data_IF_309274186870
#
_entry.id   IF_309274186870
#
_cell.length_a   1.000
_cell.length_b   1.000
_cell.length_c   1.000
_cell.angle_alpha   90.00
_cell.angle_beta   90.00
_cell.angle_gamma   90.00
#
_symmetry.space_group_name_H-M   'P 1'
#
loop_
_entity.id
_entity.type
_entity.pdbx_description
1 polymer ?
#
# COMPACT_ATOMS: atom_id res chain seq x y z
N UNK A 1 9.76 -30.80 -8.59
CA UNK A 1 10.84 -30.33 -9.65
C UNK A 1 10.21 -28.67 -10.33
N UNK A 2 9.59 -28.05 -9.75
CA UNK A 2 9.05 -26.90 -10.42
C UNK A 2 10.02 -25.90 -9.91
N UNK A 3 11.04 -25.98 -8.50
CA UNK A 3 11.92 -24.90 -8.11
C UNK A 3 12.86 -24.83 -9.03
N UNK A 4 14.07 -25.84 -9.54
CA UNK A 4 14.62 -25.65 -10.30
C UNK A 4 14.33 -24.90 -11.99
N UNK A 5 12.81 -24.64 -12.23
CA UNK A 5 12.58 -24.41 -13.36
C UNK A 5 11.74 -22.87 -13.49
N UNK A 6 11.99 -22.53 -12.40
CA UNK A 6 11.25 -21.08 -11.81
C UNK A 6 12.19 -20.22 -10.95
N UNK A 7 13.69 -20.58 -11.74
CA UNK A 7 14.89 -19.08 -11.66
C UNK A 7 14.61 -18.14 -12.62
N UNK A 8 14.49 -17.31 -11.52
CA UNK A 8 14.99 -15.87 -12.17
C UNK A 8 15.94 -15.00 -12.28
N UNK A 9 16.54 -13.88 -12.89
CA UNK A 9 17.48 -13.24 -12.75
C UNK A 9 17.10 -12.59 -11.85
N UNK A 10 18.34 -11.90 -10.85
CA UNK A 10 17.63 -11.34 -9.88
C UNK A 10 18.79 -10.27 -9.65
N UNK A 11 18.07 -8.76 -9.26
CA UNK A 11 19.10 -7.48 -9.11
C UNK A 11 18.77 -6.76 -8.33
N UNK A 12 19.35 -5.98 -7.64
CA UNK A 12 19.35 -4.91 -6.19
C UNK A 12 19.60 -3.94 -6.59
N UNK A 13 18.81 -2.55 -6.25
CA UNK A 13 18.77 -1.79 -6.50
C UNK A 13 18.97 -0.64 -5.09
N UNK A 14 19.67 0.18 -5.04
CA UNK A 14 19.73 1.11 -3.54
C UNK A 14 18.83 1.93 -3.33
N UNK A 15 18.48 2.50 -2.19
CA UNK A 15 17.52 3.67 -1.81
C UNK A 15 17.70 5.23 -2.88
N UNK A 16 17.04 5.52 -2.95
CA UNK A 16 16.29 6.82 -3.92
C UNK A 16 15.71 6.43 -5.13
N UNK A 17 15.96 7.51 -5.85
CA UNK A 17 15.46 7.47 -7.42
C UNK A 17 15.54 6.44 -8.13
N UNK A 18 14.86 5.14 -8.52
CA UNK A 18 15.12 4.61 -9.77
C UNK A 18 14.87 4.59 -10.91
N UNK A 19 15.86 4.28 -11.56
CA UNK A 19 15.72 3.98 -13.25
C UNK A 19 15.22 2.74 -13.67
N UNK A 20 13.66 2.37 -13.08
CA UNK A 20 13.75 1.26 -13.84
C UNK A 20 13.02 1.09 -15.19
N UNK A 21 12.97 1.78 -16.00
CA UNK A 21 12.37 1.53 -17.09
C UNK A 21 13.56 1.24 -18.06
N UNK A 22 14.72 0.81 -17.83
CA UNK A 22 15.49 -0.19 -18.35
C UNK A 22 15.28 -1.76 -18.14
N UNK A 23 14.18 -1.57 -16.76
CA UNK A 23 14.60 -3.21 -16.47
C UNK A 23 13.01 -3.58 -16.77
N UNK A 24 12.17 -2.42 -16.94
CA UNK A 24 10.76 -2.74 -17.95
C UNK A 24 11.13 -2.80 -19.42
N UNK A 25 11.41 -2.62 -19.77
CA UNK A 25 11.99 -2.68 -21.30
C UNK A 25 12.78 -4.32 -21.35
N UNK A 26 13.47 -4.22 -20.75
CA UNK A 26 13.98 -5.70 -20.88
C UNK A 26 13.25 -6.85 -20.73
N UNK A 27 12.30 -6.68 -19.33
CA UNK A 27 11.46 -7.69 -19.38
C UNK A 27 10.20 -7.78 -20.29
N UNK A 28 10.16 -7.07 -21.46
CA UNK A 28 9.41 -7.12 -22.48
C UNK A 28 10.03 -8.07 -23.22
N UNK A 29 8.66 -9.34 -23.86
CA UNK A 29 7.53 -9.28 -24.08
C UNK A 29 7.08 -10.42 -22.69
N UNK A 30 7.59 -10.01 -21.43
CA UNK A 30 7.46 -10.85 -20.66
C UNK A 30 6.55 -10.41 -19.17
N UNK A 31 6.57 -10.67 -18.09
CA UNK A 31 5.57 -10.40 -17.33
C UNK A 31 6.06 -9.45 -16.65
N UNK A 32 7.28 -8.92 -16.65
CA UNK A 32 7.28 -7.67 -15.93
C UNK A 32 8.55 -8.06 -14.81
N UNK A 33 8.55 -6.91 -13.86
CA UNK A 33 9.61 -7.22 -12.74
C UNK A 33 8.78 -8.04 -11.59
N UNK A 34 9.36 -8.62 -10.67
CA UNK A 34 8.54 -9.26 -9.38
C UNK A 34 9.36 -8.34 -8.02
N UNK A 35 8.79 -7.88 -6.93
CA UNK A 35 9.36 -6.92 -6.07
C UNK A 35 9.49 -8.19 -4.73
N UNK A 36 10.90 -8.97 -4.69
CA UNK A 36 11.38 -10.28 -4.18
C UNK A 36 11.80 -9.21 -2.58
N UNK A 37 12.28 -8.25 -2.42
CA UNK A 37 12.70 -7.54 -0.82
C UNK A 37 12.50 -6.27 -1.00
N UNK A 38 12.08 -5.35 0.11
CA UNK A 38 12.52 -3.54 -0.27
C UNK A 38 10.69 -3.29 0.21
N UNK A 39 11.46 -1.64 -0.27
CA UNK A 39 9.96 -0.95 -0.27
C UNK A 39 10.09 -0.27 -1.25
N UNK A 40 8.91 -0.11 -2.57
CA UNK A 40 9.34 0.79 -3.79
C UNK A 40 8.09 1.63 -3.34
N UNK A 41 8.14 3.19 -3.93
CA UNK A 41 7.26 3.99 -4.41
C UNK A 41 7.13 4.48 -5.72
N UNK A 42 6.29 3.88 -6.28
CA UNK A 42 5.38 4.34 -7.51
C UNK A 42 5.13 5.88 -7.47
N UNK A 43 5.31 7.18 -8.18
CA UNK A 43 4.49 8.29 -8.20
C UNK A 43 4.16 8.33 -9.67
N UNK A 44 2.71 8.55 -9.73
CA UNK A 44 1.68 8.85 -10.78
C UNK A 44 1.49 10.22 -10.70
N UNK A 45 2.35 10.54 -11.98
CA UNK A 45 1.76 12.31 -12.23
C UNK A 45 0.97 12.56 -13.36
N UNK A 46 -0.31 12.97 -12.95
CA UNK A 46 -1.11 13.82 -13.83
C UNK A 46 -1.65 14.96 -13.55
N UNK A 47 -1.61 15.44 -15.13
CA UNK A 47 -1.00 17.33 -15.28
C UNK A 47 -0.39 17.65 -13.66
N UNK A 48 -0.98 18.44 -13.38
CA UNK A 48 -0.52 19.48 -11.67
C UNK A 48 -0.29 18.18 -10.25
N UNK A 49 -0.90 17.00 -10.25
CA UNK A 49 -1.18 16.31 -9.20
C UNK A 49 -0.03 15.13 -9.23
N UNK A 50 -0.39 14.95 -8.15
CA UNK A 50 1.09 13.35 -8.11
C UNK A 50 0.60 12.81 -6.97
N UNK A 51 0.36 11.16 -7.20
CA UNK A 51 -0.14 10.27 -6.37
C UNK A 51 1.20 9.54 -5.85
N UNK A 52 0.75 8.78 -4.74
CA UNK A 52 1.34 7.56 -4.58
C UNK A 52 1.04 6.33 -4.11
N UNK A 53 1.77 5.39 -4.73
CA UNK A 53 1.63 3.57 -3.98
C UNK A 53 2.97 3.66 -3.59
N UNK A 54 2.49 2.57 -2.88
CA UNK A 54 3.65 1.85 -1.57
C UNK A 54 3.86 0.41 -2.58
N UNK A 55 4.60 -0.22 -3.09
CA UNK A 55 5.22 -1.63 -3.55
C UNK A 55 5.85 -2.06 -2.69
N UNK A 56 6.06 -3.40 -2.24
CA UNK A 56 6.77 -4.51 -1.46
C UNK A 56 6.98 -5.54 -2.46
N UNK A 57 7.42 -6.36 -1.21
CA UNK A 57 7.44 -8.23 -1.61
C UNK A 57 6.11 -8.56 -2.05
N UNK A 58 6.33 -8.96 -3.40
CA UNK A 58 5.20 -9.70 -4.20
C UNK A 58 4.35 -8.82 -5.14
N UNK A 59 4.52 -7.78 -5.18
CA UNK A 59 4.60 -6.72 -6.58
C UNK A 59 4.63 -7.10 -7.91
N UNK A 60 3.51 -7.19 -8.83
CA UNK A 60 4.26 -7.15 -10.08
C UNK A 60 4.40 -5.42 -10.48
N UNK A 61 5.86 -5.21 -11.59
CA UNK A 61 5.27 -3.92 -12.30
C UNK A 61 5.49 -4.78 -13.21
N UNK A 62 4.48 -4.25 -14.25
CA UNK A 62 4.70 -4.66 -15.30
C UNK A 62 5.42 -4.04 -16.69
N UNK A 63 6.07 -4.44 -17.67
CA UNK A 63 6.44 -4.12 -18.79
C UNK A 63 5.59 -2.72 -18.78
N UNK A 64 6.44 -1.66 -20.16
CA UNK A 64 6.07 -0.75 -20.44
C UNK A 64 5.14 -0.86 -21.96
N UNK A 65 3.98 -0.70 -21.49
CA UNK A 65 2.75 -1.03 -22.13
C UNK A 65 2.61 0.17 -23.08
N UNK A 66 2.64 0.55 -24.49
CA UNK A 66 2.54 0.92 -25.41
C UNK A 66 1.13 1.66 -25.60
N UNK A 67 0.19 0.97 -25.24
CA UNK A 67 -0.81 1.80 -25.60
C UNK A 67 -1.23 2.97 -24.71
N UNK A 68 -0.72 2.62 -23.03
CA UNK A 68 -0.60 4.05 -22.96
C UNK A 68 0.07 5.11 -23.53
N UNK A 69 0.74 5.32 -24.71
CA UNK A 69 1.62 6.36 -25.23
C UNK A 69 0.08 7.15 -25.87
N UNK A 70 -1.17 6.47 -26.32
CA UNK A 70 -1.63 7.17 -26.86
C UNK A 70 -2.65 7.43 -26.37
N UNK A 71 -2.70 7.66 -24.96
CA UNK A 71 -3.60 7.85 -24.06
C UNK A 71 -3.98 9.60 -24.19
N UNK A 72 -5.35 10.14 -23.99
CA UNK A 72 -5.43 11.67 -24.24
C UNK A 72 -4.78 12.33 -22.87
N UNK A 73 -5.19 11.34 -21.84
CA UNK A 73 -4.36 12.63 -20.56
C UNK A 73 -3.51 11.34 -20.03
N UNK A 74 -1.95 11.41 -20.05
CA UNK A 74 -0.25 11.10 -19.77
C UNK A 74 -0.73 10.83 -18.16
N UNK A 75 -0.28 9.60 -17.69
CA UNK A 75 0.27 9.51 -16.93
C UNK A 75 1.88 8.61 -16.59
N UNK A 76 2.44 10.06 -15.87
CA UNK A 76 4.12 9.85 -15.72
C UNK A 76 4.33 8.92 -14.89
N UNK A 77 4.92 8.31 -14.65
CA UNK A 77 5.38 7.20 -13.92
C UNK A 77 6.83 7.27 -12.93
N UNK A 78 6.80 7.86 -12.02
CA UNK A 78 8.48 8.04 -11.38
C UNK A 78 8.73 7.19 -10.06
N UNK A 79 9.70 6.23 -10.02
CA UNK A 79 10.30 5.00 -8.97
C UNK A 79 11.04 5.06 -7.97
N UNK A 80 11.00 5.09 -6.78
CA UNK A 80 11.56 5.66 -5.60
C UNK A 80 11.71 4.40 -4.51
N UNK A 81 13.18 4.01 -4.14
CA UNK A 81 13.31 2.79 -3.31
C UNK A 81 13.58 3.74 -2.00
N UNK A 82 12.86 3.57 -0.55
CA UNK A 82 12.52 3.34 0.51
C UNK A 82 13.92 3.16 1.60
N UNK A 83 14.18 1.57 0.95
CA UNK A 83 15.00 1.02 1.21
C UNK A 83 15.75 0.04 0.53
N UNK A 84 16.79 -0.69 0.86
CA UNK A 84 17.34 -1.16 -0.43
C UNK A 84 16.33 -2.44 -1.27
N UNK A 85 15.95 -2.72 -2.35
CA UNK A 85 14.99 -3.38 -3.44
C UNK A 85 15.48 -4.86 -3.90
N UNK A 86 15.10 -5.99 -3.96
CA UNK A 86 15.71 -6.41 -4.95
C UNK A 86 14.15 -6.90 -5.91
N UNK A 87 14.63 -7.03 -6.86
CA UNK A 87 13.79 -7.38 -8.37
C UNK A 87 14.40 -8.49 -8.55
N UNK A 88 13.33 -9.37 -9.32
CA UNK A 88 13.45 -10.35 -10.08
C UNK A 88 12.82 -10.11 -11.53
N UNK A 89 13.43 -10.60 -12.95
CA UNK A 89 12.95 -10.18 -13.70
C UNK A 89 12.16 -11.47 -14.30
N UNK A 90 11.13 -11.20 -14.68
CA UNK A 90 9.80 -11.96 -15.73
C UNK A 90 10.08 -11.84 -16.99
N UNK A 91 11.14 -12.51 -17.87
CA UNK A 91 11.26 -12.27 -19.25
C UNK A 91 10.51 -13.10 -19.84
N UNK A 92 10.86 -13.42 -21.04
CA UNK A 92 10.08 -14.43 -21.62
C UNK A 92 10.92 -15.33 -21.68
N UNK A 93 12.29 -15.34 -21.48
CA UNK A 93 13.18 -16.73 -21.09
C UNK A 93 12.39 -17.16 -19.76
N UNK A 94 12.33 -16.50 -18.98
CA UNK A 94 11.45 -16.97 -17.56
C UNK A 94 10.25 -17.84 -17.78
N UNK A 95 9.29 -16.94 -18.80
CA UNK A 95 7.88 -17.58 -18.93
C UNK A 95 8.38 -18.95 -19.61
N UNK A 96 8.79 -18.84 -20.68
CA UNK A 96 9.28 -20.24 -21.59
C UNK A 96 9.54 -21.33 -19.88
N UNK A 97 10.68 -21.29 -19.39
CA UNK A 97 10.71 -22.38 -18.15
C UNK A 97 9.76 -22.42 -17.87
N UNK A 98 8.68 -21.83 -17.10
CA UNK A 98 7.69 -21.91 -16.36
C UNK A 98 6.65 -22.40 -16.76
N UNK A 99 6.44 -22.39 -18.16
CA UNK A 99 4.82 -22.70 -18.93
C UNK A 99 4.66 -23.53 -18.62
N UNK A 100 5.19 -25.21 -18.18
CA UNK A 100 4.03 -26.37 -17.79
C UNK A 100 3.63 -26.01 -16.36
N UNK A 101 3.76 -24.86 -15.67
CA UNK A 101 3.30 -24.94 -14.19
C UNK A 101 2.47 -23.80 -14.18
N UNK A 102 0.96 -23.62 -14.95
CA UNK A 102 0.72 -22.77 -14.85
C UNK A 102 0.58 -21.92 -13.59
N UNK A 103 0.15 -22.94 -12.28
CA UNK A 103 0.05 -22.53 -11.22
C UNK A 103 0.62 -20.94 -10.80
N UNK A 104 2.01 -20.86 -11.57
CA UNK A 104 2.48 -19.73 -11.39
C UNK A 104 2.35 -18.48 -12.31
N UNK A 105 1.98 -19.19 -13.56
CA UNK A 105 1.21 -17.95 -13.83
C UNK A 105 -0.29 -17.19 -13.74
N UNK A 106 -1.02 -18.13 -12.75
CA UNK A 106 -2.17 -17.92 -12.14
C UNK A 106 -1.73 -16.71 -10.38
N UNK A 107 -0.66 -17.54 -9.87
CA UNK A 107 -0.36 -16.69 -8.36
C UNK A 107 0.35 -14.94 -9.02
N UNK A 108 1.11 -14.86 -9.86
CA UNK A 108 1.51 -13.76 -10.96
C UNK A 108 0.02 -13.38 -11.00
N UNK A 109 -0.80 -13.15 -11.92
CA UNK A 109 -2.00 -13.07 -11.56
C UNK A 109 -2.69 -12.57 -10.58
N UNK A 110 -2.93 -13.03 -9.35
CA UNK A 110 -3.29 -12.73 -8.68
C UNK A 110 -2.89 -11.89 -7.69
N UNK A 111 -1.60 -11.47 -8.04
CA UNK A 111 -0.64 -10.71 -7.21
C UNK A 111 -1.13 -9.20 -8.02
N UNK A 112 -1.01 -9.05 -9.75
CA UNK A 112 -1.65 -8.34 -10.38
C UNK A 112 -2.89 -7.90 -9.62
N UNK A 113 -3.56 -8.36 -9.29
CA UNK A 113 -5.35 -8.26 -9.08
C UNK A 113 -5.40 -8.04 -7.71
N UNK A 114 -4.43 -8.46 -6.97
CA UNK A 114 -4.25 -7.39 -5.16
C UNK A 114 -3.52 -6.17 -5.35
N UNK A 115 -3.25 -6.08 -5.87
CA UNK A 115 -2.49 -4.39 -6.41
C UNK A 115 -3.56 -3.57 -6.94
N UNK A 116 -4.38 -3.95 -7.71
CA UNK A 116 -5.42 -3.06 -8.25
C UNK A 116 -6.84 -3.02 -7.12
N UNK A 117 -6.52 -4.15 -6.05
CA UNK A 117 -8.19 -3.95 -5.26
C UNK A 117 -6.85 -3.12 -4.24
N UNK A 118 -6.19 -3.16 -3.94
CA UNK A 118 -5.14 -2.15 -2.79
C UNK A 118 -5.01 -0.62 -3.05
N UNK A 119 -5.27 -0.68 -4.08
CA UNK A 119 -5.76 1.01 -5.27
C UNK A 119 -6.96 1.00 -4.93
N UNK A 120 -7.63 0.21 -5.31
CA UNK A 120 -9.16 0.63 -5.16
C UNK A 120 -9.35 1.39 -3.38
N UNK A 121 -8.92 0.18 -2.67
CA UNK A 121 -9.03 0.77 -1.14
C UNK A 121 -8.27 1.94 -0.57
N UNK A 122 -7.25 2.38 -1.30
CA UNK A 122 -6.59 3.65 -1.42
C UNK A 122 -7.36 4.82 -1.64
N UNK A 123 -8.14 4.62 -3.10
CA UNK A 123 -9.24 5.65 -3.54
C UNK A 123 -10.01 5.79 -2.35
N UNK A 124 -10.43 4.67 -2.13
CA UNK A 124 -12.05 4.84 -0.97
C UNK A 124 -11.74 5.42 0.04
N UNK A 125 -10.56 5.01 0.89
CA UNK A 125 -9.74 5.92 1.45
C UNK A 125 -9.22 7.37 1.34
N UNK A 126 -9.02 7.74 0.15
CA UNK A 126 -8.69 8.99 0.02
C UNK A 126 -10.12 9.87 -0.21
N UNK A 127 -11.08 9.59 -0.51
CA UNK A 127 -12.27 10.15 -0.61
C UNK A 127 -13.17 10.30 0.25
N UNK A 128 -12.50 9.90 1.90
CA UNK A 128 -13.01 10.41 2.89
C UNK A 128 -12.60 11.40 3.67
N UNK A 129 -13.80 12.63 3.67
CA UNK A 129 -13.54 14.09 4.03
C UNK A 129 -12.66 14.34 4.78
N UNK A 130 -12.45 13.79 6.01
CA UNK A 130 -11.95 13.90 7.05
C UNK A 130 -10.06 13.58 6.92
N UNK A 131 -9.29 14.22 7.31
CA UNK A 131 -8.16 14.17 6.81
C UNK A 131 -7.66 13.62 7.58
N UNK A 132 -7.87 13.56 8.87
CA UNK A 132 -7.29 12.98 10.09
C UNK A 132 -8.05 10.96 10.06
N UNK A 133 -9.26 11.53 9.63
CA UNK A 133 -9.85 9.59 9.40
C UNK A 133 -8.70 8.81 8.14
N UNK A 134 -8.68 9.76 7.05
CA UNK A 134 -8.03 8.74 5.95
C UNK A 134 -6.35 8.57 6.26
N UNK A 135 -6.04 9.48 7.13
CA UNK A 135 -4.63 9.12 7.68
C UNK A 135 -4.35 7.44 8.54
N UNK A 136 -5.44 7.87 9.32
CA UNK A 136 -5.90 6.47 10.16
C UNK A 136 -5.48 5.33 9.28
N UNK A 137 -6.80 5.70 8.97
CA UNK A 137 -7.17 4.69 7.92
C UNK A 137 -6.04 3.88 6.87
N UNK A 138 -5.31 5.15 6.05
CA UNK A 138 -3.95 4.57 5.21
C UNK A 138 -2.99 3.63 6.72
N UNK A 139 -3.08 4.35 7.51
CA UNK A 139 -1.81 3.62 8.19
C UNK A 139 -2.22 2.11 8.85
N UNK A 140 -3.55 2.35 9.22
CA UNK A 140 -3.77 0.74 9.09
C UNK A 140 -4.08 -0.03 7.96
N UNK A 141 -4.24 0.50 6.89
CA UNK A 141 -4.18 -0.29 5.59
C UNK A 141 -2.73 -0.88 5.25
N UNK A 142 -1.77 -0.26 5.97
CA UNK A 142 0.05 -0.76 5.53
C UNK A 142 0.07 -1.55 6.16
N UNK A 143 -0.88 -1.73 7.52
CA UNK A 143 0.15 -2.32 9.02
C UNK A 143 0.36 -3.76 8.34
N UNK A 144 -0.83 -4.63 7.53
CA UNK A 144 -0.56 -5.72 7.75
C UNK A 144 0.59 -6.39 6.78
N UNK A 145 0.33 -5.58 5.69
CA UNK A 145 1.91 -5.72 4.77
C UNK A 145 3.41 -5.04 5.19
N UNK A 146 3.25 -3.97 6.14
CA UNK A 146 4.90 -3.33 6.52
C UNK A 146 4.64 -3.34 8.06
N UNK A 147 3.93 -3.62 8.85
CA UNK A 147 4.11 -3.67 9.88
C UNK A 147 4.45 -4.54 11.07
N UNK A 148 4.97 -4.40 12.22
CA UNK A 148 5.66 -5.50 12.91
C UNK A 148 4.71 -5.11 14.44
N UNK A 149 4.26 -6.36 14.74
CA UNK A 149 3.15 -6.23 16.24
C UNK A 149 4.15 -5.73 17.17
N UNK A 150 4.33 -4.99 18.22
CA UNK A 150 3.95 -4.60 19.31
C UNK A 150 3.94 -4.17 20.40
N UNK A 151 4.39 -4.49 21.57
CA UNK A 151 3.44 -4.17 22.80
C UNK A 151 2.74 -2.70 22.80
N UNK A 152 1.25 -2.97 22.80
CA UNK A 152 0.57 -1.52 23.23
C UNK A 152 -0.16 -1.14 21.20
N UNK A 153 0.30 -2.30 20.25
CA UNK A 153 0.22 -1.68 19.09
C UNK A 153 0.66 -2.79 18.48
N UNK A 154 0.99 -1.48 16.74
CA UNK A 154 1.63 -2.27 15.51
C UNK A 154 2.66 -0.87 15.20
N UNK A 155 3.84 -1.35 15.08
CA UNK A 155 4.72 -0.56 14.52
C UNK A 155 4.98 -0.64 13.10
N UNK A 156 4.95 0.63 11.56
CA UNK A 156 5.63 0.98 10.95
C UNK A 156 6.58 1.38 10.82
N UNK A 157 7.94 0.67 10.36
CA UNK A 157 9.32 0.72 10.06
C UNK A 157 9.62 1.00 8.97
N UNK A 158 8.89 2.36 8.06
CA UNK A 158 8.57 2.33 6.79
C UNK A 158 9.41 4.40 6.75
N UNK A 159 9.98 4.71 5.85
CA UNK A 159 9.95 6.34 6.53
C UNK A 159 9.17 7.09 5.80
N UNK A 160 8.19 7.32 6.05
CA UNK A 160 6.64 7.61 5.52
C UNK A 160 6.67 9.22 5.75
N UNK A 161 7.44 9.63 5.23
CA UNK A 161 7.16 11.36 5.23
C UNK A 161 5.93 12.05 5.06
N UNK A 162 5.79 13.15 6.15
CA UNK A 162 4.16 13.74 5.43
C UNK A 162 3.87 13.53 4.05
N UNK A 163 4.98 14.25 3.32
CA UNK A 163 4.68 14.44 1.97
C UNK A 163 4.41 13.29 1.23
N UNK A 164 4.72 12.06 1.27
CA UNK A 164 4.72 10.94 0.86
C UNK A 164 3.14 10.82 1.08
N UNK A 165 3.12 10.63 2.91
CA UNK A 165 1.35 10.02 2.98
C UNK A 165 0.64 11.33 2.06
N UNK A 166 1.12 12.55 2.59
CA UNK A 166 -0.38 13.50 1.70
C UNK A 166 -0.11 13.14 -0.06
N UNK A 167 1.09 12.29 -0.73
CA UNK A 167 0.70 11.73 -1.99
C UNK A 167 -0.01 10.69 -1.99
N UNK A 168 -0.27 10.12 -1.10
CA UNK A 168 -1.29 8.66 -0.64
C UNK A 168 -2.52 8.78 -0.54
N UNK A 169 -3.05 10.31 -0.34
CA UNK A 169 -4.44 10.70 0.69
C UNK A 169 -4.42 11.55 -0.33
N UNK A 170 -4.29 11.72 -1.26
CA UNK A 170 -4.44 13.32 -1.69
C UNK A 170 -5.08 14.20 -0.85
N UNK A 171 -3.52 14.79 -0.53
CA UNK A 171 -3.75 16.03 0.73
C UNK A 171 -2.18 16.58 0.48
N UNK A 172 -1.96 17.99 1.11
CA UNK A 172 -0.64 18.63 1.00
C UNK A 172 -0.04 18.57 2.46
N UNK A 173 1.25 18.16 2.50
CA UNK A 173 1.96 18.25 3.58
C UNK A 173 1.69 18.96 4.71
N UNK A 174 1.32 20.42 4.67
CA UNK A 174 0.94 21.35 5.73
C UNK A 174 -0.01 20.49 6.25
N UNK A 175 -1.31 19.93 5.44
CA UNK A 175 -2.40 19.56 6.32
C UNK A 175 -2.27 18.01 6.96
N UNK A 176 -1.71 17.54 6.29
CA UNK A 176 -0.92 15.87 7.61
C UNK A 176 -0.43 16.28 8.06
N UNK A 177 0.84 17.39 8.18
CA UNK A 177 1.58 17.75 9.52
C UNK A 177 0.52 17.90 10.53
N UNK A 178 -0.75 18.69 10.53
CA UNK A 178 -1.48 19.11 11.44
C UNK A 178 -2.71 17.96 11.58
N UNK A 179 -2.99 17.21 11.06
CA UNK A 179 -3.45 15.78 11.47
C UNK A 179 -2.92 15.05 12.02
N UNK A 180 -1.44 14.44 11.58
CA UNK A 180 -0.93 13.47 12.23
C UNK A 180 -0.30 14.29 13.61
N UNK A 181 -0.29 15.43 14.00
CA UNK A 181 0.15 16.29 15.12
C UNK A 181 -1.61 16.14 15.66
N UNK A 182 -2.36 16.16 15.41
CA UNK A 182 -4.37 15.76 16.02
C UNK A 182 -4.19 14.10 16.72
N UNK A 183 -3.62 13.15 16.03
CA UNK A 183 -3.53 12.25 16.08
C UNK A 183 -2.45 11.67 17.02
N UNK A 184 -1.04 12.73 17.23
CA UNK A 184 -0.39 11.98 18.29
C UNK A 184 -0.79 12.97 19.71
N UNK A 185 -1.48 13.75 19.29
CA UNK A 185 -1.78 14.37 20.31
C UNK A 185 -2.83 13.71 21.66
N UNK A 186 -3.69 12.98 20.51
CA UNK A 186 -5.18 12.14 21.28
C UNK A 186 -4.51 10.76 21.19
N UNK A 187 -2.85 10.50 21.39
CA UNK A 187 -2.53 9.46 22.01
C UNK A 187 -2.64 8.14 21.04
N UNK A 188 -3.10 8.09 19.51
CA UNK A 188 -3.10 7.10 18.46
C UNK A 188 -2.03 6.94 18.04
N UNK A 189 -1.16 7.85 17.54
CA UNK A 189 0.03 7.30 16.66
C UNK A 189 1.20 8.25 17.33
N UNK A 190 2.29 7.65 17.36
CA UNK A 190 3.42 8.15 17.70
C UNK A 190 4.57 8.07 16.55
N UNK A 191 5.48 9.07 16.42
CA UNK A 191 6.91 8.93 15.75
C UNK A 191 8.22 8.48 16.60
N UNK A 192 9.10 7.89 15.97
CA UNK A 192 10.54 7.56 16.30
C UNK A 192 11.34 7.55 15.95
N UNK A 193 12.89 6.94 15.98
CA UNK A 193 13.73 6.66 15.05
C UNK A 193 13.22 5.45 14.42
N UNK A 194 12.49 4.47 14.52
CA UNK A 194 11.86 3.13 14.03
C UNK A 194 11.18 3.49 13.38
N UNK A 195 10.14 4.78 13.27
CA UNK A 195 9.12 4.57 12.22
C UNK A 195 7.89 5.20 13.22
N UNK A 196 6.51 5.09 12.90
CA UNK A 196 5.29 5.16 13.60
C UNK A 196 4.91 4.14 14.01
N UNK A 197 4.68 4.11 15.10
CA UNK A 197 3.41 3.79 15.99
C UNK A 197 2.34 3.63 15.97
N UNK A 198 1.12 2.80 15.65
CA UNK A 198 -0.58 3.07 16.16
C UNK A 198 -0.67 2.44 17.21
N UNK A 199 -1.40 2.95 18.19
CA UNK A 199 -1.42 2.27 19.55
C UNK A 199 -2.69 2.15 19.79
N UNK A 200 -3.08 0.69 20.08
CA UNK A 200 -4.26 -0.12 20.16
C UNK A 200 -4.52 -0.31 18.71
N UNK A 201 -6.43 0.28 18.38
CA UNK A 201 -6.80 -0.67 17.28
C UNK A 201 -7.64 0.11 16.14
N UNK A 202 -7.63 -0.15 15.28
CA UNK A 202 -8.28 0.71 14.02
C UNK A 202 -9.61 1.20 15.13
N UNK A 203 -10.64 0.43 15.40
CA UNK A 203 -12.29 0.62 16.18
C UNK A 203 -12.06 1.56 16.92
N UNK A 204 -10.78 1.22 18.07
CA UNK A 204 -10.46 2.74 18.61
C UNK A 204 -10.16 4.11 18.20
N UNK A 205 -9.83 3.72 17.34
CA UNK A 205 -9.01 5.31 16.48
C UNK A 205 -9.75 5.87 16.23
N UNK A 206 -10.96 5.11 15.10
CA UNK A 206 -12.23 5.50 14.93
C UNK A 206 -13.47 5.91 15.44
N UNK A 207 -13.11 5.70 16.91
CA UNK A 207 -14.49 6.07 18.30
C UNK A 207 -13.50 6.84 18.45
N UNK A 208 -12.60 7.13 18.60
CA UNK A 208 -12.01 8.72 19.36
C UNK A 208 -11.73 9.60 18.25
N UNK A 209 -11.57 9.37 17.02
CA UNK A 209 -12.01 10.68 15.79
C UNK A 209 -13.71 10.96 15.77
N UNK A 210 -14.44 9.59 15.84
CA UNK A 210 -15.66 10.07 15.42
C UNK A 210 -16.63 10.34 16.75
N UNK A 211 -15.80 10.38 17.47
CA UNK A 211 -16.88 10.44 18.86
C UNK A 211 -17.46 9.52 19.57
N UNK A 212 -17.74 8.40 19.11
CA UNK A 212 -18.00 7.20 19.58
C UNK A 212 -17.38 6.37 20.55
N UNK A 213 -17.50 5.89 21.55
CA UNK A 213 -16.77 5.36 22.28
C UNK A 213 -17.35 4.10 22.31
N UNK A 214 -16.36 2.85 21.95
CA UNK A 214 -16.35 1.53 21.30
C UNK A 214 -17.41 0.61 22.46
N UNK A 215 -17.94 1.64 23.01
CA UNK A 215 -18.91 0.87 24.14
C UNK A 215 -20.00 0.91 24.19
N UNK A 216 -20.48 1.74 23.06
CA UNK A 216 -22.38 1.98 22.33
C UNK A 216 -23.26 1.58 21.98
N UNK A 217 -22.16 0.27 21.23
CA UNK A 217 -22.83 -1.04 20.54
C UNK A 217 -23.68 -2.34 21.32
N UNK A 218 -23.35 -2.48 22.78
CA UNK A 218 -24.04 -3.95 23.40
C UNK A 218 -25.06 -3.26 24.38
N UNK A 219 -25.60 -2.23 24.08
CA UNK A 219 -26.75 -1.79 25.06
C UNK A 219 -28.02 -1.69 24.27
N UNK A 220 -28.20 -1.67 22.92
CA UNK A 220 -29.08 -1.68 22.58
C UNK A 220 -30.33 -3.02 22.24
N UNK A 221 -30.08 -3.71 23.31
CA UNK A 221 -30.83 -5.04 22.81
C UNK A 221 -30.80 -6.13 23.92
N UNK A 222 -31.91 -5.18 25.10
CA UNK A 222 -31.90 -5.83 25.98
C UNK A 222 -33.03 -5.16 26.80
N UNK A 223 -34.92 -5.71 26.81
CA UNK A 223 -35.82 -4.92 27.37
C UNK A 223 -36.08 -4.18 26.43
N UNK A 224 -37.26 -4.35 25.57
CA UNK A 224 -39.39 -4.44 26.58
C UNK A 224 -39.70 -5.34 25.45
N UNK A 225 -40.73 -6.07 26.28
CA UNK A 225 -41.67 -6.69 25.54
C UNK A 225 -42.35 -8.21 26.58
N UNK A 226 -42.55 -7.94 27.90
CA UNK A 226 -43.52 -8.58 28.45
C UNK A 226 -44.52 -8.35 29.21
N UNK A 227 -45.72 -9.01 28.84
CA UNK A 227 -46.86 -8.67 29.84
C UNK A 227 -47.85 -7.56 29.80
N UNK A 228 -49.36 -7.36 29.60
CA UNK A 228 -50.37 -8.29 29.50
C UNK A 228 -51.78 -7.77 29.00
N UNK A 229 -52.39 -8.42 28.62
CA UNK A 229 -54.44 -8.32 28.64
C UNK A 229 -54.39 -7.36 28.86
N UNK A 230 -55.44 -7.26 27.76
CA UNK A 230 -56.64 -6.86 27.64
C UNK A 230 -57.63 -8.05 25.76
#
# INVERSE_FOLDING_TARGET
MARPAATAITFELDPGQLDLEKWRDASSPGTGLLVLAGAVVEYARVYDRITAELLGRGDVIQPRDEEQRDAFVSCELIWRALEPVRFAILDVAFADRVRTFPQIGDELLRRVERRARDLEVVRAIAAQPRLDVRLVLLLWHLAPRWGRVEPGGIRLPLPLTHELLGRMVGAERPSVTHALGRLAAAGLVSEDSGGRHLHGTLEEHLGTLTGRSPDQGEKAHVSTGGQSAQ
#
